data_IF_634615632948
#
_entry.id   IF_634615632948
#
_cell.length_a   1.000
_cell.length_b   1.000
_cell.length_c   1.000
_cell.angle_alpha   90.00
_cell.angle_beta   90.00
_cell.angle_gamma   90.00
#
_symmetry.space_group_name_H-M   'P 1'
#
loop_
_entity.id
_entity.type
_entity.pdbx_description
1 polymer ?
#
# COMPACT_ATOMS: atom_id res chain seq x y z
N UNK A 1 -10.71 21.63 5.94
CA UNK A 1 -10.09 20.83 5.35
C UNK A 1 -8.99 20.96 5.99
N UNK A 2 -8.45 19.82 6.50
CA UNK A 2 -6.78 19.22 7.45
C UNK A 2 -6.28 20.16 6.06
N UNK A 3 -5.13 20.88 7.83
CA UNK A 3 -3.79 21.44 7.34
C UNK A 3 -2.93 20.02 5.97
N UNK A 4 -2.38 20.71 4.80
CA UNK A 4 -1.28 19.96 4.13
C UNK A 4 -0.41 19.78 4.64
N UNK A 5 -0.46 18.50 5.18
CA UNK A 5 1.35 18.32 5.51
C UNK A 5 1.99 17.61 4.09
N UNK A 6 3.20 18.18 3.49
CA UNK A 6 3.24 17.08 2.63
C UNK A 6 4.04 15.78 3.00
N UNK A 7 4.51 14.80 2.11
CA UNK A 7 5.32 13.37 2.59
C UNK A 7 6.69 13.88 2.61
N UNK A 8 7.40 13.49 3.21
CA UNK A 8 8.68 13.92 4.15
C UNK A 8 9.94 12.57 4.37
N UNK A 9 10.49 11.83 3.11
CA UNK A 9 11.25 10.78 3.13
C UNK A 9 12.11 11.07 4.40
N UNK A 10 12.92 10.28 4.75
CA UNK A 10 13.72 9.85 5.65
C UNK A 10 14.61 8.85 5.38
N UNK A 11 15.96 8.99 4.59
CA UNK A 11 16.49 7.71 4.45
C UNK A 11 18.37 8.54 4.53
N UNK A 12 19.36 7.53 5.01
CA UNK A 12 20.36 7.94 4.93
C UNK A 12 21.44 7.65 3.01
N UNK A 13 20.14 6.90 2.69
CA UNK A 13 20.18 6.39 1.24
C UNK A 13 20.53 7.63 0.48
N UNK A 14 21.34 7.84 -0.71
CA UNK A 14 21.24 8.58 -1.65
C UNK A 14 20.56 7.88 -3.16
N UNK A 15 19.97 8.57 -4.17
CA UNK A 15 19.66 7.73 -5.47
C UNK A 15 20.88 7.04 -5.92
N UNK A 16 21.29 6.03 -6.15
CA UNK A 16 22.44 5.80 -6.96
C UNK A 16 21.94 4.40 -8.34
N UNK A 17 23.13 4.58 -9.25
CA UNK A 17 23.18 4.15 -10.47
C UNK A 17 21.91 4.07 -11.18
N UNK A 18 20.95 3.16 -12.09
CA UNK A 18 19.87 3.80 -12.30
C UNK A 18 19.04 4.89 -12.16
N UNK A 19 19.06 4.83 -10.08
CA UNK A 19 17.62 5.21 -9.70
C UNK A 19 17.00 6.84 -10.05
N UNK A 20 17.95 7.02 -10.11
CA UNK A 20 17.76 8.95 -10.51
C UNK A 20 16.84 9.03 -11.79
N UNK A 21 17.34 8.39 -12.55
CA UNK A 21 16.60 8.38 -13.97
C UNK A 21 15.33 7.81 -13.82
N UNK A 22 15.19 6.63 -12.77
CA UNK A 22 13.90 5.96 -13.00
C UNK A 22 12.53 6.97 -12.28
N UNK A 23 13.67 7.78 -11.29
CA UNK A 23 12.47 8.34 -10.79
C UNK A 23 12.29 9.71 -11.26
N UNK A 24 13.32 9.92 -12.09
CA UNK A 24 12.57 11.42 -13.15
C UNK A 24 11.73 11.19 -13.94
N UNK A 25 12.27 9.93 -14.92
CA UNK A 25 11.20 9.27 -15.76
C UNK A 25 9.64 8.91 -15.30
N UNK A 26 9.51 8.66 -13.90
CA UNK A 26 8.07 8.62 -13.17
C UNK A 26 7.51 9.39 -12.83
N UNK A 27 8.18 10.53 -12.47
CA UNK A 27 7.66 11.59 -12.43
C UNK A 27 7.35 12.41 -13.12
N UNK A 28 7.89 12.86 -14.32
CA UNK A 28 7.75 13.34 -15.51
C UNK A 28 6.82 12.82 -16.75
N UNK A 29 6.42 11.29 -16.52
CA UNK A 29 5.50 10.40 -16.98
C UNK A 29 4.09 10.94 -16.23
N UNK A 30 4.10 10.98 -15.19
CA UNK A 30 2.95 11.12 -14.12
C UNK A 30 2.43 12.65 -14.33
N UNK A 31 3.85 13.52 -14.70
CA UNK A 31 3.32 15.20 -14.43
C UNK A 31 2.61 15.45 -15.88
N UNK A 32 2.95 14.39 -17.20
CA UNK A 32 2.42 14.51 -18.39
C UNK A 32 1.03 13.86 -18.69
N UNK A 33 0.88 13.75 -17.33
CA UNK A 33 -0.76 12.83 -17.60
C UNK A 33 -0.84 11.81 -18.14
N UNK A 34 0.35 10.74 -18.05
CA UNK A 34 0.16 9.01 -18.34
C UNK A 34 -0.54 8.61 -17.01
N UNK A 35 -1.49 7.80 -17.48
CA UNK A 35 -1.89 7.01 -16.81
C UNK A 35 -1.36 5.68 -15.90
N UNK A 36 -0.33 4.88 -16.94
CA UNK A 36 -0.07 4.00 -16.48
C UNK A 36 1.26 4.25 -17.13
N UNK A 37 2.39 3.58 -15.99
CA UNK A 37 3.89 3.74 -16.12
C UNK A 37 4.36 2.44 -15.15
N UNK A 38 5.38 1.95 -15.97
CA UNK A 38 6.08 0.46 -15.45
C UNK A 38 7.75 1.28 -15.41
N UNK A 39 7.94 0.97 -13.51
CA UNK A 39 9.26 0.74 -13.19
C UNK A 39 10.04 -0.69 -13.42
N UNK A 40 10.74 -0.87 -14.38
CA UNK A 40 11.37 -1.92 -15.07
C UNK A 40 12.65 -2.37 -13.98
N UNK A 41 12.38 -2.60 -12.45
CA UNK A 41 13.54 -3.10 -11.79
C UNK A 41 13.83 -4.10 -11.01
N UNK A 42 14.83 -4.09 -11.40
CA UNK A 42 15.77 -6.05 -11.02
C UNK A 42 15.97 -6.19 -10.07
N UNK A 43 15.45 -7.39 -9.05
CA UNK A 43 15.61 -7.64 -8.05
C UNK A 43 16.70 -7.16 -7.38
N UNK A 44 16.61 -6.76 -6.01
CA UNK A 44 17.36 -6.11 -5.23
C UNK A 44 18.11 -4.57 -5.72
N UNK A 45 17.20 -4.07 -6.51
CA UNK A 45 17.39 -2.32 -6.87
C UNK A 45 17.09 -1.64 -6.09
N UNK A 46 16.41 -1.84 -5.02
CA UNK A 46 15.58 -0.83 -4.27
C UNK A 46 14.74 -0.19 -4.86
N UNK A 47 13.56 -0.78 -5.07
CA UNK A 47 12.31 -0.54 -6.12
C UNK A 47 11.41 0.27 -4.85
N UNK A 48 11.03 0.11 -3.57
CA UNK A 48 10.65 0.54 -2.69
C UNK A 48 11.14 2.29 -2.49
N UNK A 49 12.22 2.02 -2.18
CA UNK A 49 13.21 3.29 -1.87
C UNK A 49 12.92 4.22 -3.49
N UNK A 50 13.00 3.68 -4.59
CA UNK A 50 12.36 4.50 -5.59
C UNK A 50 11.13 5.08 -5.70
N UNK A 51 10.35 4.24 -5.26
CA UNK A 51 8.46 4.44 -5.35
C UNK A 51 8.23 6.11 -4.25
N UNK A 52 9.59 5.49 -3.23
CA UNK A 52 9.06 6.84 -2.02
C UNK A 52 9.54 7.78 -2.09
N UNK A 53 10.79 8.05 -2.95
CA UNK A 53 11.35 9.53 -3.52
C UNK A 53 10.16 9.76 -5.01
N UNK A 54 9.48 8.81 -5.45
CA UNK A 54 8.30 9.49 -6.83
C UNK A 54 7.21 10.03 -5.96
N UNK A 55 6.99 8.47 -4.76
CA UNK A 55 5.91 8.91 -3.47
C UNK A 55 5.79 11.22 -3.13
N UNK A 56 7.04 11.23 -2.60
CA UNK A 56 7.29 12.63 -2.22
C UNK A 56 7.04 13.55 -3.10
N UNK A 57 8.30 13.28 -4.65
CA UNK A 57 8.32 14.61 -5.11
C UNK A 57 6.64 14.57 -5.80
N UNK A 58 5.73 13.50 -5.87
CA UNK A 58 4.23 14.02 -6.67
C UNK A 58 3.21 14.67 -5.28
N UNK A 59 3.60 14.19 -4.20
CA UNK A 59 2.94 14.95 -2.90
C UNK A 59 1.34 14.32 -3.07
N UNK A 60 1.01 13.01 -3.53
CA UNK A 60 0.00 12.43 -4.02
C UNK A 60 -0.20 11.33 -2.84
N UNK A 61 -1.93 11.46 -2.02
CA UNK A 61 -2.20 10.20 -1.65
C UNK A 61 -1.97 9.16 -2.49
N UNK A 62 -1.08 7.85 -1.60
CA UNK A 62 -1.33 6.92 -2.67
C UNK A 62 -1.30 5.67 -2.11
N UNK A 63 -1.89 4.44 -2.88
CA UNK A 63 -2.73 3.37 -2.61
C UNK A 63 -1.17 2.05 -3.13
N UNK A 64 -0.89 1.80 -2.58
CA UNK A 64 0.23 0.38 -3.03
C UNK A 64 -0.66 -0.78 -2.71
N UNK A 65 -0.77 -1.91 -3.63
CA UNK A 65 -1.43 -3.31 -4.18
C UNK A 65 -0.28 -3.88 -3.60
N UNK A 66 -0.42 -4.69 -2.76
CA UNK A 66 0.21 -6.18 -2.95
C UNK A 66 -0.94 -7.36 -2.92
N UNK A 67 0.51 -8.33 -3.54
CA UNK A 67 -0.62 -9.45 -3.81
C UNK A 67 -0.80 -10.50 -3.27
N UNK A 68 -0.10 -10.19 -1.59
CA UNK A 68 -0.08 -11.20 -0.78
C UNK A 68 -0.06 -10.51 0.54
N UNK A 69 -0.09 -11.11 1.67
CA UNK A 69 -0.32 -10.42 3.10
C UNK A 69 0.87 -10.05 3.70
N UNK A 70 2.09 -11.36 3.66
CA UNK A 70 3.03 -10.97 3.66
C UNK A 70 3.93 -10.13 3.47
N UNK A 71 3.95 -9.64 1.86
CA UNK A 71 4.63 -8.30 0.88
C UNK A 71 4.13 -7.33 1.50
N UNK A 72 2.70 -7.25 1.84
CA UNK A 72 1.82 -6.06 2.14
C UNK A 72 2.23 -5.44 3.51
N UNK A 73 2.80 -6.51 4.21
CA UNK A 73 3.80 -6.11 5.80
C UNK A 73 4.70 -5.36 5.91
N UNK A 74 5.82 -6.48 4.65
CA UNK A 74 7.20 -5.91 4.71
C UNK A 74 7.09 -4.39 4.03
N UNK A 75 6.16 -4.17 2.48
CA UNK A 75 5.74 -3.08 2.38
C UNK A 75 5.54 -1.68 3.22
N UNK A 76 4.63 -1.97 4.12
CA UNK A 76 4.23 -0.96 5.25
C UNK A 76 5.05 -0.74 6.37
N UNK A 77 5.97 -1.71 6.20
CA UNK A 77 7.04 -1.76 7.53
C UNK A 77 8.15 -0.66 6.47
N UNK A 78 8.45 -0.92 5.48
CA UNK A 78 9.58 -0.27 4.98
C UNK A 78 8.89 0.95 4.51
N UNK A 79 7.68 1.95 4.74
CA UNK A 79 7.43 3.31 4.31
C UNK A 79 6.84 3.77 5.15
N UNK A 80 6.69 2.84 6.34
CA UNK A 80 7.00 3.30 7.78
C UNK A 80 7.94 4.31 8.47
N UNK A 81 9.12 3.31 7.97
CA UNK A 81 10.43 3.62 7.99
C UNK A 81 10.92 4.91 7.51
N UNK A 82 10.57 5.01 6.03
CA UNK A 82 10.79 6.06 5.21
C UNK A 82 10.48 7.24 5.22
N UNK A 83 8.52 6.97 5.90
CA UNK A 83 7.56 8.10 6.16
C UNK A 83 7.30 7.76 7.67
N UNK A 84 8.25 7.99 8.43
CA UNK A 84 7.86 8.51 9.85
C UNK A 84 7.36 9.40 10.44
N UNK A 85 7.08 10.39 9.29
CA UNK A 85 5.84 11.90 9.90
C UNK A 85 4.96 11.72 9.17
N UNK A 86 4.75 11.08 8.19
CA UNK A 86 3.74 10.79 7.02
C UNK A 86 2.37 9.42 7.99
N UNK A 87 1.13 9.68 7.51
CA UNK A 87 -0.01 8.42 7.62
C UNK A 87 0.15 7.35 7.03
N UNK A 88 1.04 5.70 7.52
CA UNK A 88 1.12 4.72 6.77
C UNK A 88 0.32 4.04 6.95
N UNK A 89 -1.19 3.88 6.12
CA UNK A 89 -2.07 2.66 6.60
C UNK A 89 -1.61 1.28 5.91
N UNK A 90 -2.09 0.22 6.87
CA UNK A 90 -2.72 -1.12 6.12
C UNK A 90 -3.70 -1.56 6.04
N UNK A 91 -4.38 -2.08 5.28
CA UNK A 91 -5.56 -2.47 4.63
C UNK A 91 -5.81 -3.85 4.10
N UNK A 92 -5.82 -5.04 4.66
CA UNK A 92 -5.90 -5.90 4.50
C UNK A 92 -7.01 -6.79 5.09
N UNK A 93 -7.15 -8.23 4.66
CA UNK A 93 -8.46 -8.59 5.41
C UNK A 93 -8.45 -9.01 6.90
N UNK A 94 -9.26 -8.86 7.32
CA UNK A 94 -9.25 -8.65 9.27
C UNK A 94 -9.43 -10.30 9.40
N UNK A 95 -9.86 -11.24 8.90
CA UNK A 95 -10.24 -12.47 8.83
C UNK A 95 -8.92 -13.10 8.66
N UNK A 96 -8.34 -13.76 9.84
CA UNK A 96 -7.57 -15.14 10.49
C UNK A 96 -7.50 -16.06 9.85
N UNK A 97 -8.70 -16.78 9.60
CA UNK A 97 -9.77 -17.61 9.24
C UNK A 97 -11.16 -17.21 8.59
N UNK A 98 -11.29 -17.78 7.41
CA UNK A 98 -12.36 -17.49 6.58
C UNK A 98 -12.90 -18.73 5.65
N UNK A 99 -13.87 -19.28 6.16
CA UNK A 99 -14.91 -20.16 4.91
C UNK A 99 -15.72 -19.73 4.61
N UNK A 100 -16.11 -19.35 3.51
CA UNK A 100 -17.20 -18.74 2.84
C UNK A 100 -18.52 -19.81 2.92
N UNK A 101 -19.40 -19.17 2.82
CA UNK A 101 -21.34 -20.35 3.04
C UNK A 101 -20.99 -20.82 1.59
N UNK A 102 -20.95 -21.92 0.91
CA UNK A 102 -21.21 -22.54 -0.13
C UNK A 102 -22.00 -23.69 -0.19
N UNK A 103 -22.45 -24.60 -1.46
CA UNK A 103 -23.23 -25.42 -1.58
C UNK A 103 -22.87 -26.24 -2.69
N UNK A 104 -22.16 -27.75 -2.32
CA UNK A 104 -21.82 -28.24 -3.75
C UNK A 104 -22.52 -29.29 -3.59
N UNK A 105 -23.21 -28.94 -5.08
CA UNK A 105 -24.52 -29.93 -5.58
C UNK A 105 -24.34 -31.20 -6.08
N UNK A 106 -22.44 -31.42 -6.40
CA UNK A 106 -22.17 -32.81 -6.51
C UNK A 106 -22.41 -34.11 -5.17
N UNK A 107 -22.52 -32.98 -3.83
CA UNK A 107 -22.75 -34.04 -2.75
C UNK A 107 -24.16 -34.05 -2.11
N UNK A 108 -24.93 -33.09 -2.60
CA UNK A 108 -25.47 -31.93 -1.94
C UNK A 108 -25.38 -31.65 -0.43
N UNK A 109 -23.75 -30.73 -0.70
CA UNK A 109 -23.70 -30.27 0.67
C UNK A 109 -23.30 -28.87 1.05
N UNK A 110 -24.25 -28.57 2.08
CA UNK A 110 -24.42 -27.17 2.40
C UNK A 110 -23.24 -26.84 3.49
N UNK A 111 -22.24 -26.02 3.03
CA UNK A 111 -21.17 -25.56 3.52
C UNK A 111 -21.35 -24.31 4.23
N UNK A 112 -21.31 -24.31 5.90
CA UNK A 112 -21.99 -22.90 6.25
C UNK A 112 -20.36 -22.11 6.57
N UNK A 113 -20.82 -21.15 6.46
CA UNK A 113 -19.82 -19.92 6.92
C UNK A 113 -19.42 -19.92 8.09
N UNK A 114 -18.08 -19.87 8.33
CA UNK A 114 -17.12 -20.21 9.65
C UNK A 114 -16.20 -18.84 9.39
N UNK A 115 -15.89 -18.47 10.19
CA UNK A 115 -14.40 -16.98 10.31
C UNK A 115 -14.06 -17.08 11.69
N UNK A 116 -12.86 -16.75 11.86
CA UNK A 116 -11.99 -15.70 12.78
C UNK A 116 -11.71 -14.33 12.69
N UNK A 117 -11.86 -13.50 13.45
CA UNK A 117 -11.31 -12.06 13.33
C UNK A 117 -9.91 -11.57 13.80
N UNK A 118 -9.35 -10.83 13.43
CA UNK A 118 -7.89 -10.36 13.83
C UNK A 118 -8.76 -8.56 14.58
N UNK A 119 -8.58 -8.66 15.64
CA UNK A 119 -8.90 -7.06 16.16
C UNK A 119 -8.22 -6.23 15.79
N UNK A 120 -7.01 -6.49 15.83
CA UNK A 120 -5.98 -5.39 15.28
C UNK A 120 -5.66 -5.50 14.57
N UNK A 121 -5.90 -6.36 13.24
CA UNK A 121 -6.00 -5.94 11.66
C UNK A 121 -7.14 -4.70 11.19
N UNK A 122 -8.61 -5.04 11.73
CA UNK A 122 -9.73 -4.81 11.91
C UNK A 122 -9.20 -3.24 12.49
N UNK A 123 -8.23 -2.81 13.37
CA UNK A 123 -7.91 -1.45 14.33
C UNK A 123 -7.05 -0.92 12.83
N UNK A 124 -6.10 -1.70 12.86
CA UNK A 124 -5.44 -0.74 11.66
C UNK A 124 -6.18 -0.74 10.19
N UNK A 125 -7.20 -1.71 9.52
CA UNK A 125 -8.11 -0.53 8.62
C UNK A 125 -8.85 0.62 9.30
N UNK A 126 -9.67 0.51 10.15
CA UNK A 126 -10.47 1.71 10.65
C UNK A 126 -9.44 2.66 10.59
N UNK A 127 -8.14 2.66 11.01
CA UNK A 127 -6.78 4.06 10.94
C UNK A 127 -6.78 4.35 9.78
N UNK A 128 -6.47 3.00 8.76
CA UNK A 128 -6.18 3.52 7.41
C UNK A 128 -7.60 4.39 6.50
N UNK A 129 -8.72 4.01 6.98
CA UNK A 129 -10.02 4.89 6.43
C UNK A 129 -10.10 6.04 7.04
N UNK A 130 -9.67 6.15 8.79
CA UNK A 130 -9.90 7.35 9.07
C UNK A 130 -9.01 8.55 8.82
N UNK A 131 -7.62 8.36 8.07
CA UNK A 131 -6.33 9.13 8.05
C UNK A 131 -6.60 9.47 6.46
N UNK A 132 -7.45 8.90 5.65
CA UNK A 132 -7.71 9.73 4.45
C UNK A 132 -8.63 10.89 4.38
N UNK A 133 -9.60 10.74 5.44
CA UNK A 133 -10.73 11.73 5.86
C UNK A 133 -9.73 12.63 6.31
N UNK A 134 -8.58 13.03 7.08
CA UNK A 134 -8.18 13.75 7.59
C UNK A 134 -7.10 14.42 7.14
N UNK A 135 -6.13 13.78 6.67
CA UNK A 135 -5.05 14.44 5.82
C UNK A 135 -4.73 14.25 4.34
N UNK A 136 -3.97 14.22 3.77
CA UNK A 136 -3.59 14.01 2.35
C UNK A 136 -2.13 12.91 2.36
N UNK A 137 -1.10 13.43 2.83
CA UNK A 137 0.30 12.76 3.44
C UNK A 137 -0.27 11.30 3.67
N UNK A 138 -1.06 10.21 3.09
CA UNK A 138 -1.64 9.09 3.42
C UNK A 138 -0.92 8.08 2.23
N UNK A 139 -0.35 7.24 2.84
CA UNK A 139 0.01 5.63 2.01
C UNK A 139 -1.17 4.69 2.68
N UNK A 140 -1.47 4.17 1.88
CA UNK A 140 -2.36 2.94 1.91
C UNK A 140 -1.54 1.48 1.55
N UNK A 141 -1.17 0.76 2.45
CA UNK A 141 -0.50 -0.26 1.80
C UNK A 141 -1.77 -1.99 1.77
N UNK A 142 -2.31 -1.88 0.93
CA UNK A 142 -3.22 -3.03 1.08
C UNK A 142 -2.99 -4.19 0.07
N UNK A 143 -4.11 -5.04 0.44
CA UNK A 143 -4.17 -6.33 -0.42
C UNK A 143 -5.49 -6.34 -1.66
N UNK A 144 -5.31 -6.99 -1.96
CA UNK A 144 -7.27 -7.19 -2.93
C UNK A 144 -8.48 -7.09 -1.65
N UNK A 145 -8.24 -6.96 -0.85
CA UNK A 145 -9.07 -6.33 -0.54
C UNK A 145 -9.60 -5.21 0.09
N UNK A 146 -8.66 -4.48 -0.52
CA UNK A 146 -9.49 -2.57 -0.71
C UNK A 146 -10.55 -2.74 -1.92
N UNK A 147 -11.09 -3.49 -2.75
CA UNK A 147 -12.03 -3.62 -3.31
C UNK A 147 -13.38 -4.30 -3.05
N UNK A 148 -13.07 -4.43 -1.73
CA UNK A 148 -14.36 -4.99 -1.10
C UNK A 148 -14.95 -4.28 0.16
#
# INVERSE_FOLDING_TARGET
MGKHVPFKLVSEFEPRGDQPEAIEGLVQGFEAGRRQLVLRGATGTGKTYVLSQVIEALDKPTLVLAPNKTLAEQLAGEFRDFFPHNAVGFFVSYYDYYQPEAYIVQTDTYIEKDTSRNEEIDRLRHFATQMLSQRRDVIVVASVSCIY
#
